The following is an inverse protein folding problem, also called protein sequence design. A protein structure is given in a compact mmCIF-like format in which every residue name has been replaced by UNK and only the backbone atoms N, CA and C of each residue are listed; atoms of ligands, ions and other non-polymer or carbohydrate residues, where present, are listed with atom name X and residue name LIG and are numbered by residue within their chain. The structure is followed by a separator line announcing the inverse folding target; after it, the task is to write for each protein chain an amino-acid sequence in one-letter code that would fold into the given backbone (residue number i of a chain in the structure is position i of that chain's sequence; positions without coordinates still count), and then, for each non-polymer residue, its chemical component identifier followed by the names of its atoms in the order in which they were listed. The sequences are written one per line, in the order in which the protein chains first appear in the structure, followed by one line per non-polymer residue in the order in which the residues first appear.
data_IF_710768759040
#
_entry.id   IF_710768759040
#
_cell.length_a   1.000
_cell.length_b   1.000
_cell.length_c   1.000
_cell.angle_alpha   90.00
_cell.angle_beta   90.00
_cell.angle_gamma   90.00
#
_symmetry.space_group_name_H-M   'P 1'
#
loop_
_entity.id
_entity.type
_entity.pdbx_description
1 polymer ?
#
# COMPACT_ATOMS: atom_id res chain seq x y z
N UNK A 1 22.24 -20.05 -13.01
CA UNK A 1 21.47 -20.73 -12.26
C UNK A 1 20.90 -19.10 -11.81
N UNK A 2 19.69 -18.86 -11.71
CA UNK A 2 19.28 -17.79 -10.67
C UNK A 2 18.20 -18.19 -10.27
N UNK A 3 18.39 -18.62 -8.70
CA UNK A 3 17.15 -18.47 -7.75
C UNK A 3 16.73 -17.03 -8.25
N UNK A 4 15.65 -16.26 -8.51
CA UNK A 4 15.86 -15.09 -8.23
C UNK A 4 14.82 -14.64 -7.06
N UNK A 5 15.57 -14.61 -6.10
CA UNK A 5 15.39 -13.83 -4.73
C UNK A 5 14.42 -12.45 -5.11
N UNK A 6 13.26 -12.16 -4.92
CA UNK A 6 12.80 -11.33 -4.90
C UNK A 6 12.51 -10.93 -3.66
N UNK A 7 12.92 -9.80 -3.57
CA UNK A 7 13.58 -8.53 -2.23
C UNK A 7 11.99 -8.48 -1.73
N UNK A 8 11.96 -8.16 -0.33
CA UNK A 8 10.64 -7.23 0.46
C UNK A 8 11.63 -7.06 1.80
N UNK A 9 11.53 -5.81 1.25
CA UNK A 9 11.59 -4.73 2.05
C UNK A 9 10.98 -4.57 2.90
N UNK A 10 11.64 -3.83 4.23
CA UNK A 10 10.63 -3.18 5.11
C UNK A 10 10.94 -2.27 6.16
N UNK A 11 10.28 -1.13 5.43
CA UNK A 11 10.47 0.26 6.28
C UNK A 11 10.27 0.80 7.74
N UNK A 12 10.31 0.31 8.66
CA UNK A 12 10.15 0.34 9.35
C UNK A 12 10.02 2.32 10.12
N UNK A 13 8.28 2.53 10.99
CA UNK A 13 8.61 3.96 10.94
C UNK A 13 8.71 4.65 9.83
N UNK A 14 8.35 4.28 8.17
CA UNK A 14 8.63 4.86 7.22
C UNK A 14 7.29 6.00 7.29
N UNK A 15 5.96 6.29 8.19
CA UNK A 15 5.17 6.97 8.44
C UNK A 15 4.76 6.99 9.54
N UNK A 16 5.20 8.42 10.44
CA UNK A 16 4.82 8.87 11.58
C UNK A 16 3.61 8.88 11.99
N UNK A 17 3.33 8.49 13.37
CA UNK A 17 2.22 8.45 14.00
C UNK A 17 0.90 9.53 13.74
N UNK A 18 1.35 10.73 13.33
CA UNK A 18 0.76 11.92 12.98
C UNK A 18 0.30 11.83 11.43
N UNK A 19 0.86 11.33 10.44
CA UNK A 19 0.70 11.04 9.39
C UNK A 19 -0.39 9.77 8.95
N UNK A 20 0.32 8.77 9.87
CA UNK A 20 -1.00 7.84 9.79
C UNK A 20 -2.51 8.02 10.41
N UNK A 21 -2.42 9.32 11.42
CA UNK A 21 -3.84 9.48 12.04
C UNK A 21 -4.42 10.98 10.97
N UNK A 22 -3.74 11.04 9.87
CA UNK A 22 -4.02 12.67 9.04
C UNK A 22 -4.66 11.39 7.74
N UNK A 23 -4.43 10.27 8.18
CA UNK A 23 -4.46 9.74 6.33
C UNK A 23 -6.00 8.83 7.20
N UNK A 24 -5.70 7.95 8.01
CA UNK A 24 -6.94 7.38 8.96
C UNK A 24 -8.16 8.29 9.02
N UNK A 25 -7.84 9.58 9.18
CA UNK A 25 -9.45 11.31 9.32
C UNK A 25 -9.58 10.99 7.72
N UNK A 26 -8.87 11.60 6.75
CA UNK A 26 -8.95 11.27 5.11
C UNK A 26 -10.20 10.17 4.45
N UNK A 27 -9.34 9.05 4.87
CA UNK A 27 -10.25 7.55 4.75
C UNK A 27 -11.49 7.89 5.65
N UNK A 28 -11.65 7.63 6.37
CA UNK A 28 -13.24 8.28 6.76
C UNK A 28 -13.53 8.59 6.89
N UNK A 29 -13.78 10.30 6.05
CA UNK A 29 -14.18 10.90 5.64
C UNK A 29 -14.54 11.21 3.92
N UNK A 30 -14.17 10.40 3.45
CA UNK A 30 -13.77 10.36 1.48
C UNK A 30 -13.65 9.21 1.41
N UNK A 31 -13.94 7.50 2.08
CA UNK A 31 -14.07 6.04 1.57
C UNK A 31 -15.39 6.22 1.05
N UNK A 32 -15.39 5.38 -0.01
CA UNK A 32 -16.41 4.80 -1.06
C UNK A 32 -16.55 3.21 -0.57
N UNK A 33 -17.59 2.55 -1.06
CA UNK A 33 -17.95 0.98 -0.81
C UNK A 33 -16.91 0.77 -1.91
N UNK A 34 -15.94 -0.18 -1.84
CA UNK A 34 -15.30 -1.00 -2.65
C UNK A 34 -15.87 -2.60 -3.20
N UNK A 35 -15.02 -2.74 -4.55
CA UNK A 35 -15.05 -3.97 -4.90
C UNK A 35 -15.41 -5.36 -4.57
N UNK A 36 -15.51 -5.14 -3.21
CA UNK A 36 -15.22 -6.38 -2.59
C UNK A 36 -16.53 -6.34 -1.29
N UNK A 37 -17.05 -7.08 -0.88
CA UNK A 37 -18.10 -6.68 0.65
C UNK A 37 -16.86 -6.48 1.70
N UNK A 38 -17.24 -5.88 2.23
CA UNK A 38 -16.70 -5.24 3.77
C UNK A 38 -14.85 -4.82 3.40
N UNK A 39 -14.84 -4.04 2.64
CA UNK A 39 -14.28 -3.49 1.55
C UNK A 39 -14.13 -1.98 1.77
N UNK A 40 -13.37 -1.22 1.68
CA UNK A 40 -13.85 0.70 1.53
C UNK A 40 -12.45 0.72 0.80
N UNK A 41 -12.61 1.96 0.00
CA UNK A 41 -11.33 3.07 -0.30
C UNK A 41 -11.61 4.38 -0.94
N UNK A 42 -10.80 4.88 -0.70
CA UNK A 42 -10.06 6.27 -0.94
C UNK A 42 -9.18 6.37 -2.14
N UNK A 43 -9.43 6.88 -3.21
CA UNK A 43 -8.43 6.69 -4.30
C UNK A 43 -8.17 8.27 -4.80
N UNK A 44 -6.96 8.69 -5.27
CA UNK A 44 -6.64 10.13 -5.62
C UNK A 44 -8.00 10.87 -6.58
N UNK A 45 -8.55 10.24 -6.96
CA UNK A 45 -9.62 10.56 -7.98
C UNK A 45 -11.09 10.84 -7.04
N UNK A 46 -11.14 10.05 -6.03
CA UNK A 46 -12.11 10.32 -5.05
C UNK A 46 -11.88 11.76 -4.28
N UNK A 47 -10.38 11.87 -4.24
CA UNK A 47 -10.10 13.01 -3.35
C UNK A 47 -10.16 14.54 -3.91
N UNK A 48 -9.95 14.08 -5.19
CA UNK A 48 -10.03 15.15 -6.14
C UNK A 48 -11.35 15.49 -5.99
N UNK A 49 -11.93 15.01 -6.47
CA UNK A 49 -13.95 14.77 -6.75
C UNK A 49 -14.16 15.74 -5.18
N UNK A 50 -13.68 15.71 -4.22
CA UNK A 50 -14.11 16.77 -3.02
C UNK A 50 -13.82 18.24 -3.10
N UNK A 51 -12.95 18.41 -4.49
CA UNK A 51 -12.55 19.80 -4.70
C UNK A 51 -11.61 20.52 -3.21
N UNK A 52 -11.47 19.66 -2.57
CA UNK A 52 -10.03 19.83 -1.52
C UNK A 52 -8.46 19.30 -1.43
N UNK A 53 -7.72 20.31 -1.87
CA UNK A 53 -6.39 19.94 -1.99
C UNK A 53 -5.78 19.88 -0.45
N UNK A 54 -6.78 19.84 0.35
CA UNK A 54 -6.44 19.63 2.09
C UNK A 54 -6.15 18.37 2.34
N UNK A 55 -7.09 17.27 1.40
CA UNK A 55 -6.91 16.01 1.80
C UNK A 55 -6.73 14.91 0.64
N UNK A 56 -5.91 15.98 -0.41
CA UNK A 56 -4.51 15.31 -0.80
C UNK A 56 -3.53 15.56 -1.07
N UNK A 57 -2.88 17.24 -0.53
CA UNK A 57 -1.54 17.45 0.12
C UNK A 57 -0.61 16.66 0.64
N UNK A 58 -1.03 15.65 2.23
CA UNK A 58 -0.95 14.59 2.55
C UNK A 58 0.20 13.44 1.94
N UNK A 59 -0.97 13.13 0.78
CA UNK A 59 -0.37 11.89 0.25
C UNK A 59 1.06 12.35 -0.94
N UNK A 60 0.83 13.49 -1.30
CA UNK A 60 2.02 13.82 -2.35
C UNK A 60 3.15 13.56 -1.86
N UNK A 61 3.59 14.31 -0.78
CA UNK A 61 5.34 14.08 0.15
C UNK A 61 5.15 12.43 0.65
N UNK A 62 4.59 12.06 1.33
CA UNK A 62 4.86 10.84 1.08
C UNK A 62 4.68 9.62 0.39
N UNK A 63 3.85 10.06 -0.88
CA UNK A 63 4.26 9.54 -1.91
C UNK A 63 6.01 9.46 -2.70
N UNK A 64 6.20 10.15 -2.92
CA UNK A 64 7.33 10.73 -3.97
C UNK A 64 8.78 10.07 -2.48
N UNK A 65 8.80 10.12 -1.55
CA UNK A 65 9.45 9.61 -0.49
C UNK A 65 9.28 8.14 -0.21
N UNK A 66 8.14 7.77 -0.67
CA UNK A 66 8.11 5.88 -0.74
C UNK A 66 8.85 6.02 -2.19
N UNK A 67 8.48 6.65 -3.15
CA UNK A 67 9.31 6.44 -4.40
C UNK A 67 10.71 6.16 -4.24
N UNK A 68 11.23 7.17 -4.32
CA UNK A 68 12.86 7.49 -3.46
C UNK A 68 13.26 6.36 -3.38
N UNK A 69 12.89 5.77 -2.03
CA UNK A 69 13.23 4.67 -1.20
C UNK A 69 12.96 3.05 -1.96
N UNK A 70 12.80 3.27 -2.72
CA UNK A 70 12.67 1.81 -3.51
C UNK A 70 13.58 2.28 -4.44
N UNK A 71 13.39 3.04 -5.56
CA UNK A 71 14.53 3.52 -5.91
C UNK A 71 16.20 3.38 -5.83
N UNK A 72 16.11 3.92 -4.25
CA UNK A 72 17.37 4.20 -3.65
C UNK A 72 17.75 2.07 -3.49
N UNK A 73 16.69 1.56 -2.99
CA UNK A 73 17.28 -0.09 -2.20
C UNK A 73 16.85 -1.13 -3.49
N UNK A 74 16.12 -0.54 -4.96
CA UNK A 74 16.56 -1.54 -5.85
C UNK A 74 17.43 -1.19 -7.35
N UNK A 75 18.18 -0.54 -6.77
CA UNK A 75 19.25 0.65 -8.03
C UNK A 75 18.41 1.28 -9.48
N UNK A 76 17.38 1.81 -9.28
CA UNK A 76 16.54 1.38 -10.40
C UNK A 76 15.79 3.54 -10.39
N UNK A 77 17.04 4.31 -10.08
CA UNK A 77 16.36 5.71 -9.85
C UNK A 77 16.09 6.46 -11.12
N UNK A 78 14.92 6.96 -10.43
CA UNK A 78 14.11 7.38 -12.05
C UNK A 78 13.22 6.75 -12.81
N UNK A 79 13.27 5.88 -12.97
CA UNK A 79 12.62 4.59 -13.92
C UNK A 79 11.72 4.52 -13.24
N UNK A 80 10.92 4.39 -12.23
CA UNK A 80 9.61 3.98 -11.46
C UNK A 80 8.71 5.55 -11.62
N UNK A 81 7.73 4.85 -12.18
CA UNK A 81 6.20 6.02 -12.09
C UNK A 81 5.22 5.16 -11.45
N UNK A 82 4.83 6.03 -10.61
CA UNK A 82 3.38 6.05 -9.80
C UNK A 82 1.82 5.43 -10.90
N UNK A 83 1.72 4.54 -10.36
CA UNK A 83 0.58 4.01 -11.36
C UNK A 83 -0.98 4.13 -10.64
N UNK A 84 -0.84 3.96 -9.57
CA UNK A 84 -2.29 3.89 -8.42
C UNK A 84 -1.54 4.37 -7.13
N UNK A 85 -2.59 5.50 -6.43
CA UNK A 85 -2.64 5.50 -5.01
C UNK A 85 -3.67 5.71 -4.47
N UNK A 86 -4.37 4.95 -3.02
CA UNK A 86 -5.50 5.11 -2.64
C UNK A 86 -5.42 4.81 -1.01
N UNK A 87 -6.27 4.71 0.00
CA UNK A 87 -6.17 4.24 1.34
C UNK A 87 -7.51 2.93 1.08
N UNK A 88 -7.10 2.13 1.65
CA UNK A 88 -8.05 0.82 1.98
C UNK A 88 -8.20 0.63 2.95
N UNK A 89 -9.22 0.20 3.69
CA UNK A 89 -9.91 -0.26 4.79
C UNK A 89 -10.45 -1.96 4.76
N UNK A 90 -10.30 -2.71 5.35
CA UNK A 90 -10.70 -4.05 5.78
C UNK A 90 -11.62 -4.27 6.89
N UNK A 91 -13.22 -4.15 6.54
CA UNK A 91 -13.41 -4.46 7.89
C UNK A 91 -14.03 -6.06 8.30
N UNK A 92 -14.40 -5.83 9.30
CA UNK A 92 -15.35 -7.71 9.44
C UNK A 92 -15.76 -8.63 8.43
N UNK A 93 -15.19 -9.66 8.70
CA UNK A 93 -15.44 -10.28 7.65
C UNK A 93 -14.79 -10.20 5.94
N UNK A 94 -14.33 -9.15 6.06
CA UNK A 94 -13.23 -9.22 4.59
C UNK A 94 -12.00 -9.95 4.21
N UNK A 95 -11.85 -10.30 3.15
CA UNK A 95 -10.66 -10.73 2.67
C UNK A 95 -10.40 -11.28 1.25
N UNK A 96 -9.16 -11.33 1.15
CA UNK A 96 -8.59 -11.75 -0.19
C UNK A 96 -7.98 -12.95 -0.49
N UNK A 97 -7.76 -13.89 -1.34
CA UNK A 97 -7.78 -15.24 -1.19
C UNK A 97 -6.02 -14.47 -2.17
N UNK A 98 -5.43 -15.93 -2.73
CA UNK A 98 -4.11 -15.84 -3.38
C UNK A 98 -4.19 -15.16 -4.40
N UNK A 99 -3.41 -14.15 -5.18
CA UNK A 99 -3.38 -13.78 -6.21
C UNK A 99 -1.83 -12.56 -6.33
N UNK A 100 -1.35 -12.26 -7.52
CA UNK A 100 -0.59 -11.37 -7.62
C UNK A 100 -1.22 -9.89 -7.96
N UNK A 101 -0.42 -8.94 -8.40
CA UNK A 101 -0.53 -7.91 -8.25
C UNK A 101 -0.74 -7.63 -9.95
N UNK A 102 0.05 -8.12 -11.02
CA UNK A 102 0.30 -8.18 -12.18
C UNK A 102 -0.90 -9.51 -13.41
N UNK A 103 -1.55 -9.54 -11.96
CA UNK A 103 -2.65 -10.68 -12.66
C UNK A 103 -3.57 -10.74 -14.35
N UNK A 104 -3.31 -9.33 -14.52
CA UNK A 104 -4.00 -9.02 -15.89
C UNK A 104 -3.39 -8.01 -16.88
N UNK A 105 -3.43 -8.38 -18.60
CA UNK A 105 -2.69 -8.12 -19.21
C UNK A 105 -2.25 -6.39 -19.05
N UNK A 106 -3.81 -5.41 -18.08
CA UNK A 106 -2.95 -4.00 -18.48
C UNK A 106 -2.53 -3.73 -17.29
N UNK A 107 -2.15 -4.45 -16.31
CA UNK A 107 -1.56 -4.74 -14.65
C UNK A 107 -0.19 -5.46 -15.13
N UNK A 108 0.15 -5.68 -16.19
CA UNK A 108 1.50 -6.59 -16.59
C UNK A 108 2.51 -5.81 -16.46
N UNK A 109 2.65 -4.35 -16.54
CA UNK A 109 3.93 -3.75 -16.57
C UNK A 109 3.87 -3.07 -14.53
N UNK A 110 3.49 -3.93 -14.05
CA UNK A 110 3.85 -3.66 -12.26
C UNK A 110 4.57 -4.69 -11.62
N UNK A 111 6.17 -3.63 -11.46
CA UNK A 111 7.17 -4.25 -10.76
C UNK A 111 6.91 -4.40 -9.79
N UNK A 112 6.71 -3.50 -8.69
CA UNK A 112 6.69 -3.33 -7.79
C UNK A 112 5.39 -2.57 -6.76
N UNK A 113 4.98 -3.22 -5.57
CA UNK A 113 3.64 -3.22 -4.79
C UNK A 113 4.01 -2.46 -3.20
N UNK A 114 3.43 -0.97 -3.12
CA UNK A 114 4.04 -0.68 -1.79
C UNK A 114 3.31 -0.27 -0.69
N UNK A 115 3.32 -0.77 0.70
CA UNK A 115 2.31 -0.88 1.48
C UNK A 115 2.65 -0.38 2.84
N UNK A 116 2.21 1.10 3.01
CA UNK A 116 1.89 1.29 4.50
C UNK A 116 1.10 1.21 5.58
N UNK A 117 1.24 0.26 7.08
CA UNK A 117 0.59 0.20 7.42
C UNK A 117 -0.49 1.51 8.66
N UNK A 118 -1.66 1.79 8.32
CA UNK A 118 -1.82 2.51 9.18
C UNK A 118 -2.40 2.42 10.62
N UNK A 119 -2.57 0.72 11.26
CA UNK A 119 -3.42 0.48 11.88
C UNK A 119 -2.30 -0.85 12.48
N UNK A 120 -2.64 -1.23 13.76
CA UNK A 120 -1.56 -2.30 13.96
C UNK A 120 -2.57 -3.64 14.34
N UNK A 121 -1.84 -4.75 14.19
CA UNK A 121 -2.25 -6.71 14.49
C UNK A 121 -2.63 -6.51 16.01
N UNK A 122 -3.34 -7.23 16.50
CA UNK A 122 -3.79 -7.87 18.08
C UNK A 122 -3.88 -6.13 18.69
N UNK A 123 -3.88 -4.65 18.12
CA UNK A 123 -4.10 -3.90 19.26
C UNK A 123 -5.61 -3.35 18.42
N UNK A 124 -5.57 -2.55 17.17
CA UNK A 124 -6.40 -1.86 16.46
C UNK A 124 -7.24 -3.01 16.10
N UNK A 125 -6.97 -4.16 15.73
CA UNK A 125 -7.64 -5.08 15.04
C UNK A 125 -6.99 -6.85 14.99
N UNK A 126 -7.97 -7.90 14.58
CA UNK A 126 -7.30 -9.33 14.56
C UNK A 126 -7.34 -9.77 13.73
N UNK A 127 -7.01 -10.66 12.88
CA UNK A 127 -6.72 -11.29 11.33
C UNK A 127 -6.05 -10.72 10.72
N UNK A 128 -6.40 -10.24 9.57
CA UNK A 128 -5.95 -9.78 8.58
C UNK A 128 -4.13 -9.51 8.27
N UNK A 129 -3.73 -10.71 8.95
CA UNK A 129 -2.22 -11.20 8.38
C UNK A 129 -1.99 -10.89 7.07
N UNK A 130 -0.80 -10.47 6.56
CA UNK A 130 -0.17 -10.23 5.35
C UNK A 130 0.74 -11.58 5.41
N UNK A 131 -0.17 -12.27 4.14
CA UNK A 131 0.86 -13.64 3.83
C UNK A 131 1.26 -13.66 2.22
N UNK A 132 2.18 -14.45 2.04
CA UNK A 132 2.89 -15.26 0.96
C UNK A 132 3.03 -16.70 0.80
N UNK A 133 2.72 -16.65 -0.60
CA UNK A 133 2.99 -18.27 -0.69
C UNK A 133 4.79 -18.23 -0.76
N UNK A 134 5.91 -17.54 -1.42
CA UNK A 134 6.80 -17.73 -2.09
C UNK A 134 7.96 -16.69 -1.43
N UNK A 135 9.10 -17.26 -0.86
CA UNK A 135 10.16 -16.13 -0.05
C UNK A 135 10.02 -15.76 1.11
N UNK A 136 10.90 -15.02 1.77
CA UNK A 136 11.05 -14.22 3.14
C UNK A 136 10.53 -12.95 3.07
N UNK A 137 10.05 -12.32 4.50
CA UNK A 137 8.98 -13.11 5.44
C UNK A 137 7.74 -13.81 5.04
N UNK A 138 7.23 -15.01 5.40
CA UNK A 138 6.31 -15.69 4.48
C UNK A 138 4.72 -14.73 5.69
N UNK A 139 5.24 -13.80 6.23
CA UNK A 139 3.93 -13.43 6.72
C UNK A 139 4.61 -11.94 7.53
N UNK A 140 3.90 -11.33 7.33
CA UNK A 140 3.48 -9.71 8.11
C UNK A 140 2.81 -9.46 8.59
N UNK A 141 3.31 -8.93 9.69
CA UNK A 141 2.18 -8.64 10.77
C UNK A 141 1.97 -7.12 11.19
N UNK A 142 1.00 -6.59 10.09
CA UNK A 142 0.45 -4.97 9.94
C UNK A 142 0.77 -4.46 11.45
N UNK A 143 1.40 -3.05 11.08
CA UNK A 143 1.98 -2.67 12.25
C UNK A 143 1.82 -1.00 11.39
N UNK A 144 1.32 -0.05 12.55
CA UNK A 144 1.01 1.49 12.45
C UNK A 144 2.57 1.91 11.86
N UNK A 145 2.43 2.91 11.00
CA UNK A 145 4.19 3.40 10.89
C UNK A 145 4.73 2.74 9.93
N UNK A 146 4.56 1.08 9.99
CA UNK A 146 5.69 0.47 8.96
C UNK A 146 5.00 0.96 7.68
N UNK A 147 6.23 0.34 6.54
CA UNK A 147 5.86 -0.09 4.82
C UNK A 147 6.70 -1.10 4.68
N UNK A 148 5.69 -1.83 4.06
CA UNK A 148 6.73 -2.87 3.45
C UNK A 148 6.53 -2.88 1.93
N UNK A 149 7.41 -3.52 1.18
CA UNK A 149 7.36 -4.04 -0.46
C UNK A 149 7.38 -4.95 -0.84
N UNK A 150 6.45 -4.94 -1.64
CA UNK A 150 5.93 -6.82 -2.12
C UNK A 150 5.06 -6.70 -3.16
N UNK A 151 5.44 -7.71 -3.79
CA UNK A 151 4.05 -7.77 -4.67
C UNK A 151 2.51 -8.01 -4.32
N UNK A 152 1.92 -7.15 -4.40
CA UNK A 152 0.47 -6.96 -3.31
C UNK A 152 0.13 -7.21 -2.26
N UNK A 153 0.26 -6.75 -1.33
CA UNK A 153 -1.09 -5.51 -1.07
C UNK A 153 -0.64 -4.74 0.38
N UNK A 154 -1.21 -3.93 0.77
CA UNK A 154 -2.11 -2.33 0.82
C UNK A 154 -2.09 -1.83 -0.59
N UNK A 155 -1.99 -0.64 -0.83
CA UNK A 155 -2.44 -0.05 -2.68
C UNK A 155 -1.43 1.51 -2.34
N UNK A 156 -0.52 1.81 -1.48
CA UNK A 156 -0.42 3.16 -1.75
C UNK A 156 0.64 3.53 -2.97
N UNK A 157 1.54 2.56 -3.14
CA UNK A 157 1.81 2.56 -4.71
C UNK A 157 1.39 0.89 -5.33
N UNK A 158 1.14 1.09 -6.66
CA UNK A 158 1.77 0.10 -7.98
C UNK A 158 2.43 0.68 -8.42
N UNK A 159 3.89 0.38 -9.08
CA UNK A 159 4.51 1.33 -9.62
C UNK A 159 5.11 0.31 -11.05
N UNK A 160 5.21 1.16 -12.03
CA UNK A 160 5.95 0.53 -13.19
C UNK A 160 7.13 1.39 -13.99
N UNK A 161 7.66 0.22 -14.85
CA UNK A 161 8.89 0.83 -15.55
C UNK A 161 7.88 1.59 -16.99
#
# INVERSE_FOLDING_TARGET
MADSEHPRVILNNFLSMEECKELELIHKSCSTVGYRPNVFSTTLSHLIATNSSHFIMPFVPIRERLKEKLEDFFDCQYELVIEFTGLISWTSGASIGWHSDDNRPYLKQRDFTAVCYLNSYEKDFKGGLFNFQDGEPKTIAPLAGVSADIKCFLNIFSISV
#
